data_IF_969331714365
#
_entry.id   IF_969331714365
#
_cell.length_a   1.000
_cell.length_b   1.000
_cell.length_c   1.000
_cell.angle_alpha   90.00
_cell.angle_beta   90.00
_cell.angle_gamma   90.00
#
_symmetry.space_group_name_H-M   'P 1'
#
loop_
_entity.id
_entity.type
_entity.pdbx_description
1 polymer ?
#
# COMPACT_ATOMS: atom_id res chain seq x y z
N UNK A 1 15.31 26.88 2.64
CA UNK A 1 14.13 27.61 2.88
C UNK A 1 13.49 26.63 2.33
N UNK A 2 12.39 26.05 4.22
CA UNK A 2 11.49 24.88 3.93
C UNK A 2 10.28 25.42 3.40
N UNK A 3 9.94 24.97 2.29
CA UNK A 3 8.71 25.82 1.52
C UNK A 3 7.66 24.91 2.04
N UNK A 4 6.97 25.17 3.08
CA UNK A 4 5.82 24.85 4.00
C UNK A 4 4.44 25.13 3.20
N UNK A 5 4.20 23.80 2.48
CA UNK A 5 2.84 23.49 1.54
C UNK A 5 1.85 23.73 2.46
N UNK A 6 1.37 25.42 2.94
CA UNK A 6 0.41 25.41 3.33
C UNK A 6 -1.00 26.11 2.19
N UNK A 7 -2.31 25.33 2.55
CA UNK A 7 -3.21 26.15 1.93
C UNK A 7 -3.86 26.89 2.85
N UNK A 8 -4.32 28.13 2.34
CA UNK A 8 -5.66 29.28 2.71
C UNK A 8 -6.45 29.40 2.16
N UNK A 9 -7.97 29.16 2.45
CA UNK A 9 -9.28 29.55 2.41
C UNK A 9 -9.14 30.77 3.45
N UNK A 10 -9.89 31.79 2.61
CA UNK A 10 -10.71 32.75 3.08
C UNK A 10 -12.18 32.76 2.33
N UNK A 11 -13.23 33.11 3.60
CA UNK A 11 -14.59 33.24 2.55
C UNK A 11 -15.12 34.50 3.78
N UNK A 12 -15.91 35.23 3.53
CA UNK A 12 -16.54 36.20 3.81
C UNK A 12 -17.16 37.15 3.02
N UNK A 13 -17.95 38.13 3.55
CA UNK A 13 -18.92 39.17 2.88
C UNK A 13 -17.93 39.55 1.37
N UNK A 14 -18.36 39.36 0.71
CA UNK A 14 -17.96 39.66 -0.46
C UNK A 14 -17.72 38.75 -2.05
N UNK A 15 -17.26 37.65 -1.06
CA UNK A 15 -16.96 36.52 -2.08
C UNK A 15 -17.91 35.75 -2.25
N UNK A 16 -18.79 35.22 -3.50
CA UNK A 16 -19.92 34.40 -3.26
C UNK A 16 -19.31 33.05 -3.68
N UNK A 17 -17.76 32.52 -4.07
CA UNK A 17 -17.45 31.37 -3.96
C UNK A 17 -16.28 31.96 -3.16
N UNK A 18 -15.93 30.57 -1.88
CA UNK A 18 -14.73 29.96 -1.06
C UNK A 18 -12.99 30.69 -2.26
N UNK A 19 -12.76 31.78 -1.80
CA UNK A 19 -11.18 32.00 -2.24
C UNK A 19 -10.46 31.12 -1.81
N UNK A 20 -9.67 30.43 -2.84
CA UNK A 20 -8.87 29.04 -2.61
C UNK A 20 -7.36 29.83 -3.20
N UNK A 21 -6.88 29.51 -2.31
CA UNK A 21 -5.34 30.35 -2.72
C UNK A 21 -4.39 29.17 -1.88
N UNK A 22 -3.39 29.22 -2.95
CA UNK A 22 -1.94 28.28 -2.61
C UNK A 22 -0.66 29.19 -2.76
N UNK A 23 -0.89 29.39 -1.41
CA UNK A 23 0.02 30.24 -0.86
C UNK A 23 -0.08 31.62 -1.77
N UNK A 24 1.09 32.72 -1.04
CA UNK A 24 1.29 33.92 -0.86
C UNK A 24 0.94 35.27 0.20
N UNK A 25 0.52 36.24 0.19
CA UNK A 25 -0.15 37.17 0.66
C UNK A 25 -1.62 37.13 0.90
N UNK A 26 -2.39 37.60 1.61
CA UNK A 26 -3.93 37.62 1.63
C UNK A 26 -4.08 38.61 2.63
N UNK A 27 -4.77 40.11 2.46
CA UNK A 27 -5.28 41.09 3.23
C UNK A 27 -6.91 40.73 3.28
N UNK A 28 -7.04 40.31 5.36
CA UNK A 28 -8.04 39.38 4.90
C UNK A 28 -8.83 40.81 6.33
N UNK A 29 -9.94 41.31 5.62
CA UNK A 29 -10.43 42.12 6.73
C UNK A 29 -11.24 41.47 8.06
N UNK A 30 -10.71 41.54 9.26
CA UNK A 30 -11.26 40.65 10.47
C UNK A 30 -12.75 40.91 10.68
N UNK A 31 -13.35 42.01 10.52
CA UNK A 31 -14.70 42.18 11.02
C UNK A 31 -15.32 41.44 10.05
N UNK A 32 -15.36 41.08 8.53
CA UNK A 32 -16.12 40.53 7.59
C UNK A 32 -15.51 39.04 7.23
N UNK A 33 -14.35 38.84 6.97
CA UNK A 33 -13.49 37.90 6.55
C UNK A 33 -12.90 37.03 7.49
N UNK A 34 -13.34 35.17 7.24
CA UNK A 34 -12.50 34.22 7.98
C UNK A 34 -11.63 33.48 7.12
N UNK A 35 -10.78 33.31 7.97
CA UNK A 35 -9.56 32.51 7.38
C UNK A 35 -9.18 31.46 7.98
N UNK A 36 -8.79 30.28 7.63
CA UNK A 36 -8.28 29.00 7.80
C UNK A 36 -7.31 28.48 7.28
N UNK A 37 -6.33 27.81 7.89
CA UNK A 37 -5.08 27.18 7.43
C UNK A 37 -5.77 25.81 7.06
N UNK A 38 -4.97 24.71 5.85
CA UNK A 38 -4.94 23.15 6.05
C UNK A 38 -3.43 23.13 5.34
N UNK A 39 -2.91 21.84 6.35
CA UNK A 39 -1.58 21.15 5.29
C UNK A 39 -1.75 20.53 4.43
N UNK A 40 -1.37 20.42 3.08
CA UNK A 40 -1.36 20.18 2.13
C UNK A 40 -0.13 19.08 1.82
N UNK A 41 0.82 18.76 3.18
CA UNK A 41 2.03 17.54 3.69
C UNK A 41 0.54 16.45 3.53
N UNK A 42 1.90 15.47 2.69
CA UNK A 42 1.58 13.61 2.73
C UNK A 42 1.27 12.95 4.20
N UNK A 43 0.29 13.10 4.27
CA UNK A 43 -0.10 11.99 5.99
C UNK A 43 0.30 10.44 5.31
N UNK A 44 0.95 9.85 6.08
CA UNK A 44 0.49 8.04 6.17
C UNK A 44 -0.24 7.52 7.35
N UNK A 45 -0.55 7.26 6.74
CA UNK A 45 -2.14 6.35 7.07
C UNK A 45 -1.40 4.82 7.57
N UNK A 46 -1.85 4.27 8.78
CA UNK A 46 -1.22 2.96 8.93
C UNK A 46 -2.90 1.76 9.02
N UNK A 47 -3.47 1.56 8.11
CA UNK A 47 -4.27 0.88 8.08
C UNK A 47 -4.18 -1.23 8.80
N UNK A 48 -5.62 -1.43 9.46
CA UNK A 48 -5.37 -2.95 10.02
C UNK A 48 -6.59 -3.26 10.09
N UNK A 49 -6.75 -4.42 9.32
CA UNK A 49 -8.19 -5.19 9.29
C UNK A 49 -8.05 -6.71 9.96
N UNK A 50 -8.47 -6.72 11.29
CA UNK A 50 -8.33 -8.06 11.99
C UNK A 50 -9.77 -8.81 11.49
N UNK A 51 -9.37 -9.68 11.51
CA UNK A 51 -9.91 -10.75 11.89
C UNK A 51 -11.10 -10.86 10.42
N UNK A 52 -10.74 -10.69 9.46
CA UNK A 52 -11.20 -10.94 8.12
C UNK A 52 -11.55 -12.12 7.47
N UNK A 53 -12.99 -12.93 7.25
CA UNK A 53 -12.92 -14.56 6.70
C UNK A 53 -12.71 -13.89 5.33
N UNK A 54 -11.83 -14.42 4.66
CA UNK A 54 -11.65 -14.95 2.94
C UNK A 54 -12.39 -15.54 2.79
N UNK A 55 -12.77 -15.64 0.88
CA UNK A 55 -13.76 -16.03 0.56
C UNK A 55 -13.69 -17.87 1.15
N UNK A 56 -12.77 -18.60 1.07
CA UNK A 56 -12.74 -19.83 1.69
C UNK A 56 -12.70 -19.74 3.43
N UNK A 57 -12.94 -18.95 3.80
CA UNK A 57 -13.59 -19.14 5.45
C UNK A 57 -12.26 -19.56 6.16
N UNK A 58 -11.01 -18.68 5.97
CA UNK A 58 -10.14 -18.28 6.94
C UNK A 58 -9.71 -17.42 7.38
N UNK A 59 -9.45 -17.18 8.62
CA UNK A 59 -9.38 -15.58 9.57
C UNK A 59 -8.11 -15.34 8.94
N UNK A 60 -7.90 -13.82 8.88
CA UNK A 60 -7.20 -13.37 8.33
C UNK A 60 -6.71 -12.00 9.18
N UNK A 61 -5.58 -11.68 9.47
CA UNK A 61 -5.03 -9.78 9.82
C UNK A 61 -3.98 -9.42 8.99
N UNK A 62 -4.48 -8.22 8.18
CA UNK A 62 -3.82 -7.61 7.39
C UNK A 62 -3.70 -6.05 7.55
N UNK A 63 -2.26 -5.74 7.85
CA UNK A 63 -1.80 -4.36 7.89
C UNK A 63 -1.07 -3.74 6.86
N UNK A 64 -1.62 -2.60 6.41
CA UNK A 64 -1.20 -1.87 5.38
C UNK A 64 -0.50 -0.50 5.47
N UNK A 65 0.08 0.15 4.47
CA UNK A 65 0.51 1.80 4.74
C UNK A 65 -0.10 2.45 3.50
N UNK A 66 -0.77 3.55 3.70
CA UNK A 66 -1.34 4.20 2.99
C UNK A 66 -0.46 5.84 3.02
N UNK A 67 -0.59 6.22 1.65
CA UNK A 67 0.32 7.84 1.85
C UNK A 67 -1.17 8.17 0.91
N UNK A 68 -1.42 9.47 2.07
CA UNK A 68 -2.67 10.10 0.93
C UNK A 68 -1.89 11.54 1.08
N UNK A 69 -2.74 12.58 0.22
CA UNK A 69 -2.46 13.89 0.27
C UNK A 69 -3.85 14.62 -0.13
N UNK A 70 -3.94 15.76 0.16
CA UNK A 70 -5.19 16.60 -0.15
C UNK A 70 -4.63 17.03 -1.55
N UNK A 71 -5.77 16.71 -2.45
CA UNK A 71 -5.46 16.76 -4.42
C UNK A 71 -5.62 18.46 -4.49
N UNK A 72 -4.06 18.47 -5.27
CA UNK A 72 -4.11 19.98 -5.53
C UNK A 72 -3.95 20.15 -7.44
N UNK A 73 -4.62 19.19 -7.60
CA UNK A 73 -4.60 18.96 -9.41
C UNK A 73 -5.94 19.59 -10.19
N UNK A 74 -7.06 19.52 -9.13
CA UNK A 74 -7.80 20.77 -9.88
C UNK A 74 -8.78 21.28 -9.00
N UNK A 75 -9.44 22.46 -9.27
CA UNK A 75 -9.97 23.48 -8.27
C UNK A 75 -11.30 23.14 -7.78
N UNK A 76 -12.07 22.01 -8.44
CA UNK A 76 -12.84 21.42 -7.89
C UNK A 76 -12.92 20.54 -6.90
N UNK A 77 -11.71 19.55 -7.18
CA UNK A 77 -11.66 18.63 -6.15
C UNK A 77 -10.98 19.13 -4.70
N UNK A 78 -10.16 20.42 -4.49
CA UNK A 78 -9.78 21.33 -4.11
C UNK A 78 -11.10 21.89 -2.92
N UNK A 79 -11.93 22.60 -3.59
CA UNK A 79 -13.18 22.82 -2.57
C UNK A 79 -13.73 21.89 -2.47
N UNK A 80 -13.87 20.61 -2.35
CA UNK A 80 -14.65 19.51 -1.82
C UNK A 80 -13.71 19.31 -0.78
N UNK A 81 -12.16 19.16 -0.65
CA UNK A 81 -11.38 18.65 0.37
C UNK A 81 -11.66 19.99 1.33
N UNK A 82 -11.91 21.18 1.18
CA UNK A 82 -11.93 22.20 2.03
C UNK A 82 -13.34 22.53 2.68
N UNK A 83 -14.64 22.02 1.73
CA UNK A 83 -15.99 21.51 2.53
C UNK A 83 -15.77 20.24 3.55
N UNK A 84 -15.13 19.44 3.40
CA UNK A 84 -14.87 18.35 4.60
C UNK A 84 -14.01 18.30 5.65
N UNK A 85 -13.23 19.01 4.91
CA UNK A 85 -11.49 19.09 6.02
C UNK A 85 -11.36 20.62 6.55
N UNK A 86 -11.57 21.54 6.66
CA UNK A 86 -11.92 22.92 6.82
C UNK A 86 -12.23 22.90 8.67
N UNK A 87 -12.50 22.12 9.15
CA UNK A 87 -13.52 22.30 9.81
C UNK A 87 -12.67 21.11 10.95
N UNK A 88 -12.03 20.27 10.46
CA UNK A 88 -11.56 18.78 10.97
C UNK A 88 -10.22 19.29 11.37
N UNK A 89 -9.97 18.43 12.91
CA UNK A 89 -8.43 18.64 12.98
C UNK A 89 -8.02 17.20 12.24
N UNK A 90 -6.92 17.49 12.05
CA UNK A 90 -5.21 16.73 11.76
C UNK A 90 -5.93 14.90 11.92
N UNK A 91 -6.04 15.05 12.97
CA UNK A 91 -6.71 13.67 13.72
C UNK A 91 -7.83 13.10 13.20
N UNK A 92 -8.66 13.94 13.32
CA UNK A 92 -9.95 13.88 12.49
C UNK A 92 -9.63 13.41 11.05
N UNK A 93 -9.15 13.83 9.84
CA UNK A 93 -8.93 13.57 9.22
C UNK A 93 -8.14 12.33 8.77
N UNK A 94 -7.13 12.18 9.66
CA UNK A 94 -6.99 10.60 9.41
C UNK A 94 -7.41 9.83 9.49
N UNK A 95 -8.52 9.82 10.97
CA UNK A 95 -9.36 8.90 11.44
C UNK A 95 -10.22 8.19 10.14
N UNK A 96 -10.90 9.62 9.65
CA UNK A 96 -11.93 9.00 8.74
C UNK A 96 -11.37 8.66 7.19
N UNK A 97 -9.94 9.07 7.03
CA UNK A 97 -9.47 8.29 5.95
C UNK A 97 -8.84 6.88 6.14
N UNK A 98 -8.44 6.61 7.30
CA UNK A 98 -8.31 5.34 7.89
C UNK A 98 -9.12 4.44 8.01
N UNK A 99 -10.71 4.38 8.44
CA UNK A 99 -11.71 4.03 8.35
C UNK A 99 -12.37 3.73 7.03
N UNK A 100 -12.49 4.80 6.21
CA UNK A 100 -12.29 4.35 4.76
C UNK A 100 -11.70 3.47 3.70
N UNK A 101 -10.48 3.30 4.26
CA UNK A 101 -9.34 2.15 3.60
C UNK A 101 -9.58 1.11 4.17
N UNK A 102 -9.90 1.10 5.69
CA UNK A 102 -9.88 -0.22 6.49
C UNK A 102 -10.81 -0.96 5.45
N UNK A 103 -12.66 0.17 5.41
CA UNK A 103 -13.71 -0.71 4.48
C UNK A 103 -13.05 -1.23 3.40
N UNK A 104 -12.05 -0.44 1.85
CA UNK A 104 -12.01 -1.32 1.22
C UNK A 104 -11.37 -2.35 1.46
N UNK A 105 -9.94 -1.93 1.78
CA UNK A 105 -9.63 -3.12 2.65
C UNK A 105 -10.29 -4.74 2.61
N UNK A 106 -10.91 -4.26 3.81
CA UNK A 106 -11.93 -5.64 4.34
C UNK A 106 -12.51 -6.05 3.39
N UNK A 107 -13.38 -5.12 2.60
CA UNK A 107 -14.16 -5.59 1.24
C UNK A 107 -13.38 -6.76 0.02
N UNK A 108 -12.09 -5.71 -0.18
CA UNK A 108 -11.29 -6.82 -0.76
C UNK A 108 -10.48 -8.42 -0.65
N UNK A 109 -10.61 -8.35 0.99
CA UNK A 109 -10.16 -9.24 1.48
C UNK A 109 -11.25 -10.76 1.10
N UNK A 110 -12.37 -9.82 1.67
CA UNK A 110 -13.57 -10.85 1.68
C UNK A 110 -14.02 -12.20 0.32
N UNK A 111 -13.04 -11.32 -0.80
CA UNK A 111 -13.57 -11.70 -2.39
C UNK A 111 -12.42 -12.23 -2.90
N UNK A 112 -11.22 -12.67 -1.91
CA UNK A 112 -10.07 -13.00 -2.55
C UNK A 112 -9.54 -14.54 -1.82
N UNK A 113 -8.74 -15.32 -2.58
CA UNK A 113 -8.23 -16.45 -1.69
C UNK A 113 -7.18 -16.08 -1.15
N UNK A 114 -6.75 -16.73 0.10
CA UNK A 114 -5.65 -16.99 1.12
C UNK A 114 -4.44 -16.92 -0.19
N UNK A 115 -4.41 -17.81 -0.95
CA UNK A 115 -3.40 -18.25 -1.78
C UNK A 115 -3.05 -17.37 -2.93
N UNK A 116 -3.89 -16.46 -3.62
CA UNK A 116 -3.93 -15.14 -4.45
C UNK A 116 -3.31 -14.18 -3.10
N UNK A 117 -4.24 -13.30 -2.34
CA UNK A 117 -3.16 -12.95 -1.56
C UNK A 117 -1.64 -12.76 -1.39
N UNK A 118 -1.39 -13.99 -1.04
CA UNK A 118 -0.03 -14.47 -0.37
C UNK A 118 0.90 -14.68 -2.00
N UNK A 119 0.53 -15.54 -2.62
CA UNK A 119 1.21 -15.56 -4.25
C UNK A 119 1.26 -14.00 -4.68
N UNK A 120 0.33 -13.33 -5.05
CA UNK A 120 0.00 -11.96 -6.01
C UNK A 120 -0.18 -10.99 -5.12
N UNK A 121 0.67 -10.73 -3.86
CA UNK A 121 0.36 -9.03 -3.05
C UNK A 121 0.30 -8.03 -3.69
N UNK A 122 1.00 -7.62 -4.76
CA UNK A 122 1.10 -6.27 -5.63
C UNK A 122 -0.67 -6.85 -6.77
N UNK A 123 -0.69 -7.85 -7.37
CA UNK A 123 -2.76 -7.71 -7.47
C UNK A 123 -3.19 -7.00 -6.40
N UNK A 124 -3.39 -7.68 -5.29
CA UNK A 124 -4.22 -7.18 -3.77
C UNK A 124 -3.69 -5.46 -3.73
N UNK A 125 -2.76 -5.01 -3.48
CA UNK A 125 -2.38 -3.85 -3.57
C UNK A 125 -3.00 -2.79 -4.81
N UNK A 126 -2.93 -3.45 -6.00
CA UNK A 126 -3.60 -2.45 -6.79
C UNK A 126 -5.18 -2.33 -6.69
N UNK A 127 -5.82 -3.60 -6.47
CA UNK A 127 -7.42 -3.64 -6.18
C UNK A 127 -7.55 -2.48 -5.16
N UNK A 128 -6.96 -2.57 -4.20
CA UNK A 128 -7.64 -2.00 -3.07
C UNK A 128 -7.07 -0.51 -3.11
N UNK A 129 -5.81 -0.01 -3.87
CA UNK A 129 -5.18 1.35 -4.28
C UNK A 129 -6.73 1.26 -5.24
N UNK A 130 -6.99 1.44 -6.26
CA UNK A 130 -7.74 1.50 -7.56
C UNK A 130 -9.19 1.95 -6.93
N UNK A 131 -9.95 0.96 -6.01
CA UNK A 131 -11.48 1.60 -4.73
C UNK A 131 -11.14 2.28 -4.48
N UNK A 132 -9.68 2.53 -3.52
CA UNK A 132 -9.74 3.54 -2.49
C UNK A 132 -9.16 5.20 -3.16
N UNK A 133 -8.80 5.01 -4.23
CA UNK A 133 -8.13 6.45 -5.09
C UNK A 133 -9.89 6.64 -5.80
N UNK A 134 -10.54 6.09 -6.32
CA UNK A 134 -11.84 6.39 -6.90
C UNK A 134 -12.65 7.17 -5.85
N UNK A 135 -12.92 6.75 -4.11
CA UNK A 135 -13.22 7.27 -3.13
C UNK A 135 -13.31 8.27 -2.33
N UNK A 136 -11.91 7.83 -2.37
CA UNK A 136 -10.87 9.22 -1.61
C UNK A 136 -10.87 10.60 -2.81
N UNK A 137 -10.63 10.66 -4.04
CA UNK A 137 -10.92 11.24 -4.86
C UNK A 137 -12.28 12.64 -4.65
N UNK A 138 -13.61 11.49 -4.50
CA UNK A 138 -14.44 11.70 -4.12
C UNK A 138 -14.61 12.75 -3.10
N UNK A 139 -13.86 12.65 -2.10
CA UNK A 139 -13.11 13.55 -1.00
C UNK A 139 -12.56 14.47 -0.84
N UNK A 140 -11.90 14.58 -1.79
CA UNK A 140 -10.84 15.82 -2.20
C UNK A 140 -9.49 15.23 -1.57
N UNK A 141 -9.19 13.96 -1.79
CA UNK A 141 -8.00 13.09 -1.63
C UNK A 141 -7.18 12.57 -2.89
N UNK A 142 -6.16 12.61 -2.57
CA UNK A 142 -5.31 11.69 -3.50
C UNK A 142 -4.32 10.95 -2.78
N UNK A 143 -5.10 9.66 -3.06
CA UNK A 143 -3.60 8.34 -2.74
C UNK A 143 -2.50 8.18 -3.44
N UNK A 144 -1.41 8.50 -2.48
CA UNK A 144 0.29 8.18 -3.26
C UNK A 144 0.89 6.92 -3.59
N UNK A 145 -0.19 6.51 -2.39
CA UNK A 145 0.86 4.83 -2.35
C UNK A 145 -0.20 4.09 -1.80
N UNK A 146 -0.29 2.91 -1.61
CA UNK A 146 -0.91 1.73 -1.35
C UNK A 146 0.23 0.85 -0.85
N UNK A 147 0.48 0.34 0.23
CA UNK A 147 1.74 -1.14 0.43
C UNK A 147 1.17 -1.83 1.57
N UNK A 148 1.04 -3.02 2.11
CA UNK A 148 0.48 -4.10 2.46
C UNK A 148 2.15 -4.04 3.62
N UNK A 149 1.93 -3.61 4.27
CA UNK A 149 3.52 -4.37 5.75
C UNK A 149 3.13 -5.58 5.90
N UNK A 150 1.87 -6.10 6.71
CA UNK A 150 2.24 -7.45 7.15
C UNK A 150 0.94 -8.58 6.98
N UNK A 151 0.49 -9.15 7.00
CA UNK A 151 0.15 -10.52 6.61
C UNK A 151 -0.02 -11.84 7.58
N UNK A 152 -0.94 -12.01 8.86
CA UNK A 152 -0.97 -13.13 9.62
C UNK A 152 -2.42 -13.46 9.50
N UNK A 153 -2.11 -14.56 10.13
CA UNK A 153 -3.41 -15.48 10.28
C UNK A 153 -3.10 -16.47 11.54
N UNK A 154 -4.57 -16.46 12.37
CA UNK A 154 -4.44 -16.84 14.12
C UNK A 154 -4.28 -18.64 13.94
N UNK A 155 -4.93 -19.24 13.02
CA UNK A 155 -4.81 -20.77 12.67
C UNK A 155 -3.59 -21.31 12.53
N UNK A 156 -2.43 -20.49 11.91
CA UNK A 156 -1.51 -21.54 11.41
C UNK A 156 -1.26 -21.95 10.27
N UNK A 157 -2.42 -21.03 9.05
CA UNK A 157 -2.67 -21.84 7.92
C UNK A 157 -1.72 -21.25 6.72
N UNK A 158 -0.98 -19.84 7.07
CA UNK A 158 -0.07 -19.72 5.95
C UNK A 158 1.38 -20.44 6.26
N UNK A 159 1.59 -20.35 7.82
CA UNK A 159 2.80 -21.57 8.05
C UNK A 159 2.73 -22.64 7.66
N UNK A 160 1.58 -23.34 7.74
CA UNK A 160 1.46 -24.97 6.53
C UNK A 160 1.96 -24.73 5.46
N UNK A 161 1.03 -23.57 4.53
CA UNK A 161 1.18 -23.58 3.24
C UNK A 161 2.74 -23.40 2.92
N UNK A 162 3.38 -22.37 3.72
CA UNK A 162 5.03 -22.63 3.85
C UNK A 162 5.56 -24.02 3.97
N UNK A 163 5.39 -24.84 4.50
CA UNK A 163 5.80 -25.99 5.05
C UNK A 163 5.65 -26.79 4.19
N UNK A 164 4.53 -27.07 3.50
CA UNK A 164 3.98 -27.86 2.42
C UNK A 164 5.02 -27.97 1.15
N UNK A 165 4.85 -26.39 0.93
CA UNK A 165 6.54 -26.24 -0.18
C UNK A 165 7.56 -26.14 -0.11
N UNK A 166 7.85 -25.89 0.89
CA UNK A 166 9.28 -25.98 1.34
C UNK A 166 9.47 -27.97 1.21
N UNK A 167 8.64 -28.93 1.41
CA UNK A 167 9.00 -29.97 1.44
C UNK A 167 8.89 -30.73 -0.12
N UNK A 168 7.74 -29.81 -0.49
CA UNK A 168 7.71 -29.93 -2.42
C UNK A 168 9.17 -29.65 -3.10
N UNK A 169 9.52 -28.74 -2.33
CA UNK A 169 11.10 -28.29 -3.47
C UNK A 169 12.35 -29.43 -2.32
N UNK A 170 12.36 -29.81 -1.42
CA UNK A 170 13.02 -30.38 -0.97
C UNK A 170 13.29 -31.68 -1.10
N UNK A 171 12.07 -31.97 -1.82
CA UNK A 171 11.74 -33.56 -2.52
C UNK A 171 12.26 -33.38 -3.69
N UNK A 172 11.94 -32.66 -4.91
CA UNK A 172 11.93 -32.38 -6.07
C UNK A 172 14.00 -31.78 -5.83
N UNK A 173 14.83 -31.76 -5.39
CA UNK A 173 15.96 -31.45 -5.07
C UNK A 173 16.54 -32.96 -4.76
N UNK A 174 16.28 -33.43 -4.32
CA UNK A 174 16.17 -35.07 -4.26
C UNK A 174 16.58 -35.79 -5.33
N UNK A 175 15.38 -35.60 -5.93
CA UNK A 175 15.11 -36.05 -7.24
C UNK A 175 15.94 -36.04 -8.42
N UNK A 176 15.97 -34.60 -8.27
CA UNK A 176 17.02 -34.02 -9.47
C UNK A 176 18.60 -34.76 -8.93
N UNK A 177 19.00 -34.81 -7.93
CA UNK A 177 20.72 -35.10 -7.52
C UNK A 177 20.59 -36.26 -7.50
N UNK A 178 19.46 -37.39 -7.67
CA UNK A 178 19.50 -38.93 -7.64
C UNK A 178 19.11 -39.41 -9.53
N UNK A 179 19.14 -37.84 -9.95
CA UNK A 179 18.49 -38.65 -11.46
C UNK A 179 19.83 -37.95 -12.20
N UNK A 180 20.62 -36.52 -11.36
CA UNK A 180 22.40 -36.66 -12.14
C UNK A 180 23.23 -37.53 -12.00
N UNK A 181 22.81 -38.13 -10.40
CA UNK A 181 24.23 -39.23 -10.52
C UNK A 181 23.72 -40.40 -11.05
N UNK A 182 22.52 -40.73 -11.44
CA UNK A 182 22.51 -41.89 -12.21
C UNK A 182 22.30 -41.76 -13.32
N UNK A 183 22.27 -40.68 -14.39
CA UNK A 183 22.67 -40.26 -15.27
C UNK A 183 24.08 -40.22 -15.63
N UNK A 184 25.26 -39.43 -14.71
CA UNK A 184 26.35 -39.74 -14.85
C UNK A 184 26.85 -40.78 -14.64
N UNK A 185 26.43 -42.29 -14.02
CA UNK A 185 26.73 -43.11 -13.51
C UNK A 185 26.86 -44.41 -15.39
N UNK A 186 25.75 -43.73 -16.03
CA UNK A 186 25.86 -44.16 -17.49
C UNK A 186 26.25 -43.65 -18.52
N UNK A 187 26.88 -42.93 -18.13
CA UNK A 187 28.03 -42.22 -19.45
C UNK A 187 29.24 -41.61 -18.83
N UNK A 188 29.86 -43.19 -18.55
CA UNK A 188 31.58 -42.50 -18.05
C UNK A 188 32.47 -41.76 -19.06
N UNK A 189 32.15 -41.34 -20.00
CA UNK A 189 33.22 -40.21 -21.21
C UNK A 189 32.67 -39.31 -21.13
N UNK A 190 32.39 -38.57 -20.42
CA UNK A 190 32.10 -36.67 -20.27
C UNK A 190 32.86 -36.45 -18.85
N UNK A 191 34.26 -36.62 -19.31
CA UNK A 191 34.83 -35.61 -18.30
C UNK A 191 35.04 -34.24 -18.99
N UNK A 192 34.11 -33.55 -18.51
CA UNK A 192 34.57 -32.70 -18.51
C UNK A 192 35.20 -31.50 -17.86
N UNK A 193 36.17 -30.97 -18.00
CA UNK A 193 37.47 -30.41 -16.59
C UNK A 193 36.58 -29.37 -15.95
N UNK A 194 37.00 -30.10 -14.59
CA UNK A 194 36.80 -29.23 -13.07
C UNK A 194 36.88 -27.67 -13.08
N UNK A 195 36.66 -27.18 -14.45
CA UNK A 195 36.91 -25.18 -14.78
C UNK A 195 35.53 -24.62 -14.06
N UNK A 196 34.62 -24.99 -14.40
CA UNK A 196 33.64 -24.10 -14.09
C UNK A 196 32.77 -24.24 -12.88
N UNK A 197 33.11 -25.38 -12.07
CA UNK A 197 32.42 -25.29 -10.70
C UNK A 197 32.85 -24.92 -9.30
N UNK A 198 34.07 -23.68 -9.66
CA UNK A 198 34.45 -22.54 -9.02
C UNK A 198 34.49 -21.39 -9.41
N UNK A 199 33.42 -21.11 -10.75
CA UNK A 199 32.97 -19.85 -10.68
C UNK A 199 31.44 -19.38 -10.34
N UNK A 200 30.59 -20.21 -9.68
CA UNK A 200 29.45 -20.01 -9.12
C UNK A 200 29.76 -19.62 -7.53
N UNK A 201 30.34 -20.08 -7.09
CA UNK A 201 30.88 -19.29 -5.40
C UNK A 201 30.76 -18.07 -5.70
N UNK A 202 31.78 -17.35 -6.48
CA UNK A 202 32.15 -15.85 -6.71
C UNK A 202 30.62 -14.44 -6.55
N UNK A 203 29.64 -15.17 -7.24
CA UNK A 203 28.50 -14.26 -7.79
C UNK A 203 27.06 -14.13 -6.67
N UNK A 204 27.61 -14.98 -5.26
CA UNK A 204 26.35 -14.98 -4.02
C UNK A 204 27.18 -13.71 -2.82
N UNK A 205 28.69 -13.56 -3.42
CA UNK A 205 29.05 -12.78 -2.00
C UNK A 205 29.02 -11.46 -2.76
N UNK A 206 28.55 -10.61 -3.59
CA UNK A 206 28.29 -9.64 -4.15
C UNK A 206 26.65 -8.94 -4.02
N UNK A 207 26.16 -9.37 -3.24
CA UNK A 207 24.55 -8.97 -3.11
C UNK A 207 24.01 -9.21 -1.49
N UNK A 208 25.05 -9.28 -0.85
CA UNK A 208 24.50 -8.31 0.43
C UNK A 208 25.04 -7.22 1.06
#
# INVERSE_FOLDING_TARGET
MVAFKEYEVVYGLGYRKSALITGGRIVAFPCLQRWRRMSLNVMTLRVTSSEVYTSQGVPLTVSGVAQVKVSTQHPDILERACEHFLRKSTVQIEALVTATLEGHQRAILGTMSVEDIYKNRKLFNSRVFEVASKDLCNLGLQVLSYTIRDISDDVGYLKALGMSRTAEVQRDARIGEALYLKQESHNPDRRLPLRIASMKAIVIDQCI
#
